data_IF_151229314602
#
_entry.id   IF_151229314602
#
_cell.length_a   1.000
_cell.length_b   1.000
_cell.length_c   1.000
_cell.angle_alpha   90.00
_cell.angle_beta   90.00
_cell.angle_gamma   90.00
#
_symmetry.space_group_name_H-M   'P 1'
#
loop_
_entity.id
_entity.type
_entity.pdbx_description
1 polymer ?
#
# COMPACT_ATOMS: atom_id res chain seq x y z
N UNK A 1 -25.26 -32.96 -0.52
CA UNK A 1 -24.61 -31.39 -0.74
C UNK A 1 -24.01 -31.59 -1.59
N UNK A 2 -23.33 -31.29 -2.83
CA UNK A 2 -21.80 -31.34 -3.38
C UNK A 2 -21.62 -30.23 -2.70
N UNK A 3 -20.03 -30.29 -2.19
CA UNK A 3 -19.14 -29.15 -1.99
C UNK A 3 -19.17 -28.31 -3.27
N UNK A 4 -19.86 -26.89 -3.12
CA UNK A 4 -19.70 -25.95 -4.29
C UNK A 4 -17.97 -25.92 -4.66
N UNK A 5 -17.80 -26.66 -5.85
CA UNK A 5 -16.91 -26.59 -6.27
C UNK A 5 -15.41 -25.34 -6.10
N UNK A 6 -14.64 -24.68 -5.55
CA UNK A 6 -13.76 -23.98 -5.72
C UNK A 6 -13.72 -23.22 -6.91
N UNK A 7 -13.75 -22.19 -6.81
CA UNK A 7 -13.85 -21.38 -8.29
C UNK A 7 -12.27 -21.52 -8.48
N UNK A 8 -11.96 -21.81 -9.92
CA UNK A 8 -10.31 -22.06 -10.58
C UNK A 8 -9.90 -20.48 -10.72
N UNK A 9 -8.04 -21.32 -10.44
CA UNK A 9 -7.35 -19.87 -10.47
C UNK A 9 -7.73 -18.73 -11.81
N UNK A 10 -7.62 -19.95 -12.63
CA UNK A 10 -8.02 -19.21 -14.50
C UNK A 10 -9.12 -20.10 -14.72
N UNK A 11 -9.71 -19.03 -15.36
CA UNK A 11 -10.91 -20.14 -15.96
C UNK A 11 -10.59 -21.06 -17.09
N UNK A 12 -11.58 -21.71 -17.39
CA UNK A 12 -11.09 -22.56 -18.61
C UNK A 12 -11.19 -21.76 -20.27
N UNK A 13 -10.50 -22.62 -21.10
CA UNK A 13 -10.56 -22.06 -22.47
C UNK A 13 -9.43 -21.46 -22.55
N UNK A 14 -8.47 -21.45 -21.83
CA UNK A 14 -7.15 -20.57 -22.27
C UNK A 14 -5.97 -21.16 -22.47
N UNK A 15 -5.48 -20.87 -23.41
CA UNK A 15 -3.93 -21.15 -23.96
C UNK A 15 -2.82 -20.85 -24.14
N UNK A 16 -1.52 -20.87 -23.93
CA UNK A 16 -0.54 -19.78 -24.03
C UNK A 16 -0.89 -18.65 -25.03
N UNK A 17 -1.17 -18.78 -26.05
CA UNK A 17 -1.16 -17.74 -27.00
C UNK A 17 -2.02 -16.96 -26.40
N UNK A 18 -3.66 -17.42 -25.98
CA UNK A 18 -4.64 -16.68 -25.50
C UNK A 18 -4.37 -15.53 -24.27
N UNK A 19 -3.62 -16.46 -23.77
CA UNK A 19 -3.34 -15.70 -22.05
C UNK A 19 -2.38 -14.09 -22.29
N UNK A 20 -1.37 -14.58 -23.49
CA UNK A 20 -0.41 -13.34 -23.84
C UNK A 20 -0.91 -12.64 -25.06
N UNK A 21 -2.08 -12.51 -25.73
CA UNK A 21 -2.96 -12.40 -26.73
C UNK A 21 -3.63 -11.08 -25.87
N UNK A 22 -4.43 -11.72 -24.64
CA UNK A 22 -5.38 -10.86 -23.89
C UNK A 22 -4.74 -9.89 -22.81
N UNK A 23 -3.37 -10.37 -22.61
CA UNK A 23 -2.92 -9.31 -21.60
C UNK A 23 -1.86 -8.26 -22.45
N UNK A 24 -1.16 -8.67 -23.26
CA UNK A 24 -0.39 -7.92 -24.29
C UNK A 24 -1.39 -6.37 -24.64
N UNK A 25 -2.63 -6.75 -25.45
CA UNK A 25 -3.90 -6.22 -25.83
C UNK A 25 -4.03 -5.05 -25.05
N UNK A 26 -4.16 -5.11 -24.06
CA UNK A 26 -4.52 -3.95 -23.27
C UNK A 26 -3.32 -2.73 -23.62
N UNK A 27 -1.83 -3.41 -23.32
CA UNK A 27 -0.63 -2.18 -23.55
C UNK A 27 -0.68 -2.03 -25.19
N UNK A 28 -0.81 -3.09 -25.94
CA UNK A 28 -0.21 -2.51 -27.42
C UNK A 28 -1.42 -2.22 -28.18
N UNK A 29 -2.38 -1.68 -27.51
CA UNK A 29 -3.99 -1.03 -28.00
C UNK A 29 -3.55 0.31 -28.71
N UNK A 30 -4.03 -0.10 -30.41
CA UNK A 30 -3.27 1.08 -31.14
C UNK A 30 -3.95 2.51 -30.59
N UNK A 31 -5.22 2.22 -29.99
CA UNK A 31 -6.21 3.34 -29.78
C UNK A 31 -6.81 3.42 -28.40
N UNK A 32 -5.95 4.29 -27.96
CA UNK A 32 -6.30 3.82 -26.42
C UNK A 32 -7.70 4.97 -26.34
N UNK A 33 -8.32 4.20 -25.41
CA UNK A 33 -9.68 4.52 -25.20
C UNK A 33 -10.15 5.63 -24.53
N UNK A 34 -11.02 6.47 -25.36
CA UNK A 34 -11.82 8.11 -24.64
C UNK A 34 -11.62 8.22 -23.23
N UNK A 35 -12.60 6.72 -22.40
CA UNK A 35 -12.77 6.88 -21.38
C UNK A 35 -11.49 7.10 -20.65
N UNK A 36 -10.16 6.13 -21.07
CA UNK A 36 -8.96 6.22 -20.13
C UNK A 36 -8.42 7.65 -20.31
N UNK A 37 -8.51 8.63 -21.00
CA UNK A 37 -8.02 10.00 -21.16
C UNK A 37 -9.15 10.78 -20.48
N UNK A 38 -10.35 10.81 -20.33
CA UNK A 38 -11.24 11.52 -19.42
C UNK A 38 -11.04 11.06 -18.02
N UNK A 39 -10.61 9.59 -17.72
CA UNK A 39 -9.98 9.35 -16.17
C UNK A 39 -8.70 9.81 -15.75
N UNK A 40 -7.99 9.99 -16.80
CA UNK A 40 -6.37 10.75 -16.45
C UNK A 40 -6.41 11.60 -16.57
N UNK A 41 -7.16 12.79 -16.99
CA UNK A 41 -7.18 14.19 -17.24
C UNK A 41 -7.56 14.42 -15.60
N UNK A 42 -8.99 13.96 -15.45
CA UNK A 42 -9.63 14.09 -14.09
C UNK A 42 -8.86 13.49 -12.87
N UNK A 43 -7.55 12.57 -12.83
CA UNK A 43 -6.68 12.48 -11.37
C UNK A 43 -5.60 13.16 -11.92
N UNK A 44 -5.07 13.40 -12.98
CA UNK A 44 -3.89 14.29 -13.09
C UNK A 44 -4.40 15.27 -12.68
N UNK A 45 -5.72 16.18 -12.59
CA UNK A 45 -6.05 17.69 -12.36
C UNK A 45 -5.91 17.54 -10.73
N UNK A 46 -6.10 16.70 -9.92
CA UNK A 46 -5.52 16.49 -8.62
C UNK A 46 -4.26 16.09 -8.34
N UNK A 47 -3.57 15.67 -9.06
CA UNK A 47 -2.07 15.53 -9.21
C UNK A 47 -1.92 17.21 -9.33
N UNK A 48 -2.15 17.86 -10.26
CA UNK A 48 -1.49 19.12 -10.36
C UNK A 48 -2.03 19.96 -9.27
N UNK A 49 -3.38 19.80 -8.35
CA UNK A 49 -3.66 20.49 -7.15
C UNK A 49 -2.34 20.01 -6.08
N UNK A 50 -1.94 19.06 -6.16
CA UNK A 50 -0.83 18.62 -5.56
C UNK A 50 0.47 19.89 -5.24
N UNK A 51 1.00 19.52 -6.65
CA UNK A 51 2.08 20.68 -7.13
C UNK A 51 1.43 22.00 -6.34
N UNK A 52 0.81 22.49 -6.69
CA UNK A 52 0.23 23.91 -6.58
C UNK A 52 0.44 23.75 -4.51
N UNK A 53 -0.17 22.54 -4.04
CA UNK A 53 -0.41 22.84 -2.95
C UNK A 53 1.28 22.48 -2.43
N UNK A 54 2.13 22.02 -2.51
CA UNK A 54 3.45 21.78 -1.88
C UNK A 54 3.80 22.99 -2.43
N UNK A 55 4.34 23.68 -3.50
CA UNK A 55 4.53 24.86 -3.68
C UNK A 55 4.12 25.87 -2.78
N UNK A 56 2.81 26.10 -2.87
CA UNK A 56 2.79 27.21 -1.60
C UNK A 56 2.83 26.69 -0.29
N UNK A 57 2.84 25.29 0.03
CA UNK A 57 3.70 25.24 1.34
C UNK A 57 5.31 25.16 1.56
N UNK A 58 5.47 25.14 0.67
CA UNK A 58 7.46 25.89 0.37
C UNK A 58 7.76 27.37 0.38
N UNK A 59 7.09 28.09 -0.17
CA UNK A 59 6.78 29.37 -0.48
C UNK A 59 6.47 30.34 0.84
N UNK A 60 5.43 29.35 1.74
CA UNK A 60 4.90 30.23 2.95
C UNK A 60 5.48 29.51 4.29
N UNK A 61 5.88 28.29 4.11
CA UNK A 61 5.84 27.89 5.25
C UNK A 61 4.76 26.78 6.09
N UNK A 62 5.43 25.95 7.11
CA UNK A 62 4.13 25.00 6.82
C UNK A 62 3.31 25.42 7.93
N UNK A 63 3.33 26.34 8.28
CA UNK A 63 1.60 27.18 9.36
C UNK A 63 0.64 26.95 8.36
N UNK A 64 0.63 26.71 7.19
CA UNK A 64 -0.43 26.82 6.25
C UNK A 64 -1.48 25.33 6.41
N UNK A 65 -1.03 24.44 7.65
CA UNK A 65 -1.46 23.72 7.53
C UNK A 65 -1.85 23.69 8.79
N UNK A 66 -3.35 22.95 9.82
CA UNK A 66 -3.69 22.93 10.47
C UNK A 66 -2.83 22.79 12.04
N UNK A 67 -1.85 22.45 11.92
CA UNK A 67 -0.53 21.57 12.54
C UNK A 67 -0.81 23.52 13.95
N UNK A 68 -0.24 22.71 15.14
CA UNK A 68 -0.30 23.96 16.45
C UNK A 68 0.87 22.98 17.22
N UNK A 69 0.41 24.23 18.62
CA UNK A 69 0.74 23.32 19.66
C UNK A 69 -0.64 23.43 20.84
N UNK A 70 -1.02 22.04 20.59
CA UNK A 70 0.35 21.03 20.85
C UNK A 70 0.61 19.64 19.84
N UNK A 71 -0.64 20.03 18.82
CA UNK A 71 -0.92 18.92 17.67
C UNK A 71 0.07 19.46 16.38
N UNK A 72 1.72 19.10 16.80
CA UNK A 72 2.72 19.29 16.11
C UNK A 72 2.22 18.18 14.85
N UNK A 73 1.69 17.22 15.18
CA UNK A 73 1.39 16.38 13.40
C UNK A 73 -0.16 15.66 13.44
N UNK A 74 -0.46 15.55 12.31
CA UNK A 74 -1.76 15.53 12.37
C UNK A 74 -1.85 14.71 11.33
N UNK A 75 -2.50 15.57 9.86
CA UNK A 75 -2.51 15.25 8.45
C UNK A 75 -1.15 14.39 7.65
N UNK A 76 -0.65 15.13 7.69
CA UNK A 76 0.77 14.70 7.39
C UNK A 76 1.40 13.55 8.08
N UNK A 77 1.46 13.50 8.98
CA UNK A 77 2.56 12.25 9.60
C UNK A 77 0.89 11.18 9.73
N UNK A 78 -0.36 11.42 9.57
CA UNK A 78 -1.53 10.31 9.23
C UNK A 78 -1.19 9.92 7.83
N UNK A 79 -1.46 10.77 7.08
CA UNK A 79 -1.35 10.35 5.35
C UNK A 79 -0.44 9.81 5.00
N UNK A 80 1.44 9.94 6.01
CA UNK A 80 2.68 9.25 5.34
C UNK A 80 2.68 7.62 5.91
N UNK A 81 1.64 7.56 7.30
CA UNK A 81 1.90 6.15 7.86
C UNK A 81 0.45 5.76 7.06
N UNK A 82 -0.60 5.95 6.74
CA UNK A 82 -1.42 5.21 5.62
C UNK A 82 -1.57 5.07 4.24
N UNK A 83 -0.32 5.80 3.90
CA UNK A 83 0.38 5.57 2.53
C UNK A 83 1.15 4.12 2.55
N UNK A 84 2.26 4.34 3.47
CA UNK A 84 3.41 3.62 3.94
C UNK A 84 2.41 1.65 3.82
N UNK A 85 1.77 2.14 4.98
CA UNK A 85 0.86 1.25 4.89
C UNK A 85 0.12 0.29 3.95
N UNK A 86 -0.31 1.37 3.03
CA UNK A 86 -0.93 0.57 1.44
C UNK A 86 -0.32 -0.24 0.53
N UNK A 87 1.48 0.52 0.92
CA UNK A 87 2.18 -0.05 -0.33
C UNK A 87 2.57 -1.23 0.73
N UNK A 88 2.53 -1.95 1.71
CA UNK A 88 2.81 -3.05 2.06
C UNK A 88 2.26 -4.58 2.11
N UNK A 89 0.63 -4.08 1.29
CA UNK A 89 -0.21 -5.11 0.69
C UNK A 89 0.27 -5.92 -0.53
N UNK A 90 1.27 -4.76 -1.05
CA UNK A 90 1.49 -5.15 -2.61
C UNK A 90 2.49 -6.43 -2.12
N UNK A 91 3.83 -5.66 -1.68
CA UNK A 91 5.21 -6.51 -1.28
C UNK A 91 4.85 -8.05 -0.45
N UNK A 92 3.59 -7.83 0.20
CA UNK A 92 3.32 -9.04 1.05
C UNK A 92 2.59 -10.00 0.12
N UNK A 93 1.70 -9.31 -0.81
CA UNK A 93 1.26 -10.55 -2.21
C UNK A 93 2.29 -11.00 -2.89
N UNK A 94 3.25 -10.08 -3.23
CA UNK A 94 4.34 -10.66 -4.10
C UNK A 94 5.76 -11.36 -3.45
N UNK A 95 5.74 -11.48 -2.11
CA UNK A 95 6.94 -12.07 -1.70
C UNK A 95 6.26 -13.37 -0.34
N UNK A 96 5.52 -12.33 0.42
CA UNK A 96 5.43 -13.90 1.75
C UNK A 96 4.10 -14.94 1.00
N UNK A 97 3.27 -14.05 -0.12
CA UNK A 97 2.69 -15.46 -0.83
C UNK A 97 3.33 -16.50 -1.39
N UNK A 98 4.21 -15.81 -2.07
CA UNK A 98 5.63 -16.41 -3.29
C UNK A 98 6.37 -17.74 -2.04
N UNK A 99 6.52 -16.97 -1.36
CA UNK A 99 7.18 -17.99 -0.09
C UNK A 99 6.33 -19.34 0.30
N UNK A 100 5.24 -18.69 0.61
CA UNK A 100 3.64 -19.86 0.68
C UNK A 100 3.27 -20.65 -0.65
N UNK A 101 4.21 -20.49 -1.62
CA UNK A 101 3.84 -21.33 -2.80
C UNK A 101 2.71 -21.34 -3.18
N UNK A 102 1.51 -19.92 -2.93
CA UNK A 102 0.44 -19.53 -3.19
C UNK A 102 0.09 -19.52 -4.57
N UNK A 103 -0.47 -19.92 -5.63
CA UNK A 103 -0.66 -19.90 -7.04
C UNK A 103 -1.28 -18.81 -7.58
N UNK A 104 -2.28 -18.08 -6.24
CA UNK A 104 -3.47 -17.46 -6.59
C UNK A 104 -2.93 -15.98 -6.82
N UNK A 105 -1.03 -15.61 -6.55
CA UNK A 105 -1.08 -14.23 -6.09
C UNK A 105 -0.54 -14.10 -7.70
N UNK A 106 -0.37 -15.01 -8.81
CA UNK A 106 0.14 -14.26 -9.98
C UNK A 106 -0.59 -13.63 -10.58
N UNK A 107 -1.84 -13.79 -10.45
CA UNK A 107 -2.68 -12.68 -11.41
C UNK A 107 -3.21 -10.95 -10.74
N UNK A 108 -2.45 -11.09 -9.32
CA UNK A 108 -2.67 -9.76 -8.67
C UNK A 108 -1.25 -8.94 -8.91
N UNK A 109 -0.03 -10.04 -8.58
CA UNK A 109 1.33 -9.73 -8.07
C UNK A 109 1.81 -8.49 -8.44
N UNK A 110 1.20 -8.10 -10.09
CA UNK A 110 2.40 -7.21 -10.94
C UNK A 110 1.65 -6.33 -10.50
N UNK A 111 0.08 -5.93 -10.23
CA UNK A 111 -0.37 -4.90 -9.57
C UNK A 111 -0.13 -4.42 -8.32
N UNK A 112 -0.01 -5.58 -7.68
CA UNK A 112 0.64 -4.85 -6.09
C UNK A 112 1.69 -4.38 -6.23
N UNK A 113 2.64 -5.21 -6.57
CA UNK A 113 4.00 -4.57 -7.05
C UNK A 113 3.60 -3.39 -6.99
N UNK A 114 2.80 -2.58 -8.41
CA UNK A 114 3.38 -1.23 -8.76
C UNK A 114 2.66 -0.35 -7.85
N UNK A 115 1.22 -1.02 -7.45
CA UNK A 115 0.92 -0.51 -6.40
C UNK A 115 1.85 0.16 -5.01
N UNK A 116 2.28 -0.78 -4.82
CA UNK A 116 3.88 -0.67 -3.56
C UNK A 116 4.12 0.48 -3.89
N UNK A 117 5.15 1.00 -5.17
CA UNK A 117 5.97 1.53 -5.88
C UNK A 117 5.33 3.38 -5.80
N UNK A 118 3.88 2.97 -6.19
CA UNK A 118 3.28 4.41 -6.21
C UNK A 118 3.13 5.31 -5.09
N UNK A 119 2.50 3.94 -3.84
CA UNK A 119 1.93 4.55 -2.68
C UNK A 119 3.44 4.92 -2.04
N UNK A 120 4.65 4.31 -1.99
CA UNK A 120 5.98 5.01 -1.64
C UNK A 120 6.23 6.39 -1.85
N UNK A 121 6.25 6.00 -3.13
CA UNK A 121 6.21 7.52 -4.15
C UNK A 121 5.14 8.78 -3.23
N UNK A 122 4.41 8.22 -2.96
CA UNK A 122 3.05 9.34 -2.21
C UNK A 122 3.32 9.55 -0.92
N UNK A 123 3.80 8.50 -0.44
CA UNK A 123 4.26 8.10 1.31
C UNK A 123 5.56 9.33 1.30
N UNK A 124 6.63 9.34 0.72
CA UNK A 124 7.98 9.92 0.59
C UNK A 124 7.55 11.43 0.47
N UNK A 125 6.47 11.77 0.26
CA UNK A 125 6.41 13.56 -0.13
C UNK A 125 6.35 13.51 1.12
N UNK A 126 5.37 13.30 2.29
CA UNK A 126 5.47 13.88 3.43
C UNK A 126 6.46 13.68 5.03
N UNK A 127 7.07 13.07 4.59
CA UNK A 127 8.73 13.41 5.37
C UNK A 127 9.55 14.18 4.86
N UNK A 128 9.70 14.65 3.58
CA UNK A 128 10.44 15.44 2.97
C UNK A 128 9.85 17.00 2.83
N UNK A 129 8.16 17.10 3.15
CA UNK A 129 7.57 18.44 3.23
C UNK A 129 6.97 18.72 4.36
N UNK A 130 7.23 18.00 4.93
CA UNK A 130 6.44 18.10 6.66
C UNK A 130 7.82 18.97 7.26
N UNK A 131 8.36 18.66 7.05
CA UNK A 131 9.76 19.73 7.38
C UNK A 131 9.84 20.83 7.02
N UNK A 132 9.63 22.04 8.13
CA UNK A 132 9.94 23.34 7.87
C UNK A 132 10.77 23.95 6.91
N UNK A 133 11.88 22.86 6.55
CA UNK A 133 13.00 23.63 5.28
C UNK A 133 13.70 22.25 4.88
N UNK A 134 12.77 21.73 4.21
CA UNK A 134 12.72 21.19 2.55
C UNK A 134 14.20 20.66 2.05
N UNK A 135 14.50 21.76 1.90
CA UNK A 135 16.11 21.81 1.02
C UNK A 135 16.97 21.36 2.00
N UNK A 136 17.04 21.25 3.04
CA UNK A 136 18.07 21.05 4.07
C UNK A 136 17.95 19.16 4.47
N UNK A 137 16.95 18.78 3.55
CA UNK A 137 16.67 17.12 4.00
C UNK A 137 17.76 16.39 3.97
N UNK A 138 18.80 16.70 2.71
CA UNK A 138 19.97 16.39 2.17
C UNK A 138 20.94 15.74 3.95
N UNK A 139 20.58 16.58 5.11
CA UNK A 139 21.32 16.38 6.21
C UNK A 139 20.80 14.73 6.77
N UNK A 140 19.57 14.33 6.56
CA UNK A 140 19.38 12.93 7.20
C UNK A 140 20.48 11.92 6.72
N UNK A 141 20.95 12.26 5.30
CA UNK A 141 21.59 11.03 4.90
C UNK A 141 22.93 11.19 5.88
N UNK A 142 23.55 9.92 5.61
CA UNK A 142 25.51 9.99 6.15
C UNK A 142 25.89 10.34 5.06
N UNK A 143 26.59 11.03 4.84
CA UNK A 143 27.50 11.66 4.46
C UNK A 143 29.00 12.54 4.77
N UNK A 144 29.97 12.30 4.49
CA UNK A 144 30.76 13.27 4.89
C UNK A 144 30.92 14.80 4.56
N UNK A 145 31.05 15.29 5.36
CA UNK A 145 30.80 17.10 4.78
C UNK A 145 31.64 18.02 6.05
N UNK A 146 32.08 19.06 5.04
CA UNK A 146 32.89 20.00 6.16
C UNK A 146 32.77 20.18 7.29
N UNK A 147 31.91 20.23 8.11
CA UNK A 147 31.27 20.41 9.51
C UNK A 147 31.39 18.79 10.61
N UNK A 148 32.11 18.27 9.85
CA UNK A 148 32.07 16.66 10.08
C UNK A 148 30.99 16.44 11.10
N UNK A 149 29.52 16.89 11.15
CA UNK A 149 28.02 16.48 11.39
C UNK A 149 27.98 14.98 10.56
N UNK A 150 26.92 14.38 11.92
CA UNK A 150 26.46 13.04 10.76
C UNK A 150 24.82 13.43 11.67
N UNK A 151 23.78 12.92 11.03
CA UNK A 151 22.34 12.36 12.00
C UNK A 151 22.69 11.70 13.13
N UNK A 152 21.55 11.61 13.45
CA UNK A 152 21.27 11.40 14.98
C UNK A 152 20.55 9.69 14.54
N UNK A 153 21.39 8.66 15.41
CA UNK A 153 20.63 7.83 14.72
C UNK A 153 20.11 7.07 15.77
N UNK A 154 19.96 7.69 17.05
CA UNK A 154 18.77 7.50 18.10
C UNK A 154 17.32 7.46 17.70
N UNK A 155 17.40 8.91 16.83
CA UNK A 155 16.20 9.23 16.27
C UNK A 155 15.23 7.81 15.41
N UNK A 156 14.01 7.05 16.10
CA UNK A 156 13.52 6.70 15.08
C UNK A 156 12.93 7.57 13.58
N UNK A 157 12.75 8.51 13.36
CA UNK A 157 12.80 9.40 12.23
C UNK A 157 13.82 9.70 11.31
N UNK A 158 14.99 9.15 11.62
CA UNK A 158 16.37 8.60 11.12
C UNK A 158 15.80 7.55 10.55
N UNK A 159 15.81 6.26 11.24
CA UNK A 159 15.60 5.06 10.88
C UNK A 159 14.37 4.83 9.47
N UNK A 160 13.30 5.86 9.74
CA UNK A 160 12.64 6.17 8.47
C UNK A 160 13.36 6.34 7.26
N UNK A 161 13.67 7.38 7.26
CA UNK A 161 14.34 7.63 6.07
C UNK A 161 15.53 6.54 5.31
N UNK A 162 16.06 5.56 6.54
CA UNK A 162 16.35 3.79 5.80
C UNK A 162 15.75 3.73 5.37
N UNK A 163 14.39 2.75 6.29
CA UNK A 163 13.33 2.47 5.84
C UNK A 163 12.77 2.85 4.98
N UNK A 164 12.33 3.93 4.57
CA UNK A 164 11.55 3.99 3.24
C UNK A 164 12.28 4.13 2.08
N UNK A 165 13.87 4.33 2.13
CA UNK A 165 14.28 4.68 0.98
C UNK A 165 14.61 3.14 0.77
N UNK A 166 15.51 2.22 1.68
CA UNK A 166 15.70 0.88 1.16
C UNK A 166 14.61 0.34 0.53
N UNK A 167 13.29 0.31 1.02
CA UNK A 167 12.12 -0.62 0.84
C UNK A 167 11.45 0.02 -0.53
N UNK A 168 11.80 1.32 -0.93
CA UNK A 168 11.42 1.84 -1.80
C UNK A 168 12.36 1.36 -3.01
N UNK A 169 13.84 1.48 -2.69
CA UNK A 169 14.86 0.15 -3.75
C UNK A 169 14.40 -0.73 -3.90
N UNK A 170 14.46 -1.53 -2.60
CA UNK A 170 13.98 -3.13 -2.83
C UNK A 170 12.90 -3.31 -3.50
N UNK A 171 11.63 -2.63 -3.73
CA UNK A 171 10.62 -2.95 -4.00
C UNK A 171 10.30 -2.46 -5.17
N UNK A 172 11.90 -1.37 -6.27
CA UNK A 172 11.88 -1.40 -7.44
C UNK A 172 12.54 -2.20 -8.06
N UNK A 173 13.79 -3.16 -7.57
CA UNK A 173 13.80 -4.10 -8.01
C UNK A 173 13.68 -5.24 -7.96
N UNK A 174 12.50 -5.25 -7.20
CA UNK A 174 11.68 -6.40 -6.74
C UNK A 174 11.05 -6.33 -8.37
N UNK A 175 10.08 -5.30 -8.40
CA UNK A 175 9.13 -5.29 -9.51
C UNK A 175 9.90 -5.58 -10.68
N UNK A 176 11.45 -4.86 -10.95
CA UNK A 176 11.45 -4.56 -12.21
C UNK A 176 12.08 -5.98 -12.52
N UNK A 177 12.94 -6.19 -11.68
CA UNK A 177 13.44 -8.02 -12.72
C UNK A 177 12.09 -8.42 -12.27
N UNK A 178 10.74 -8.62 -11.37
CA UNK A 178 9.80 -9.75 -12.20
C UNK A 178 9.25 -8.88 -13.78
N UNK A 179 9.55 -7.67 -14.03
CA UNK A 179 9.09 -8.28 -15.46
C UNK A 179 9.81 -7.91 -16.38
N UNK A 180 11.07 -8.49 -16.29
CA UNK A 180 11.88 -8.67 -17.32
C UNK A 180 11.65 -9.63 -18.53
N UNK A 181 11.06 -10.65 -18.08
CA UNK A 181 10.73 -11.43 -19.40
C UNK A 181 9.55 -10.89 -19.57
N UNK A 182 8.36 -10.23 -18.99
CA UNK A 182 6.87 -9.71 -19.52
C UNK A 182 7.33 -8.76 -20.39
N UNK A 183 8.61 -7.92 -19.79
CA UNK A 183 9.29 -6.94 -20.97
C UNK A 183 9.66 -7.45 -22.56
N UNK A 184 10.05 -8.06 -22.43
CA UNK A 184 10.69 -9.24 -23.11
C UNK A 184 9.36 -9.50 -24.67
N UNK A 185 8.19 -9.83 -23.85
CA UNK A 185 7.20 -10.56 -24.42
C UNK A 185 6.47 -9.60 -25.47
N UNK A 186 6.40 -8.20 -24.69
CA UNK A 186 6.02 -6.86 -25.48
C UNK A 186 6.98 -6.49 -26.73
N UNK A 187 8.00 -6.89 -26.04
CA UNK A 187 9.26 -5.98 -27.31
C UNK A 187 9.35 -7.28 -28.50
N UNK A 188 8.83 -8.49 -27.88
CA UNK A 188 8.70 -9.60 -29.49
C UNK A 188 7.28 -9.05 -29.87
N UNK A 189 6.44 -8.59 -29.30
CA UNK A 189 5.13 -8.67 -30.27
C UNK A 189 4.90 -7.08 -30.53
N UNK A 190 5.41 -5.86 -30.21
CA UNK A 190 5.23 -4.19 -30.58
C UNK A 190 5.48 -4.16 -31.96
N UNK A 191 4.16 -4.07 -32.45
CA UNK A 191 4.86 -3.43 -34.15
C UNK A 191 5.63 -2.13 -34.25
N UNK A 192 5.58 -0.78 -33.42
CA UNK A 192 5.98 0.12 -33.73
C UNK A 192 7.35 -0.14 -33.29
N UNK A 193 8.52 0.68 -34.42
CA UNK A 193 10.09 0.61 -34.03
C UNK A 193 10.50 1.22 -32.53
N UNK A 194 9.80 2.89 -32.46
CA UNK A 194 10.00 3.12 -30.99
C UNK A 194 9.62 2.25 -29.39
N UNK A 195 8.30 1.83 -29.71
CA UNK A 195 7.67 0.41 -28.41
C UNK A 195 8.86 -0.43 -28.43
N UNK A 196 9.34 -1.35 -29.38
CA UNK A 196 9.84 -1.83 -29.99
C UNK A 196 11.41 -2.21 -29.24
N UNK A 197 12.21 -0.45 -29.19
CA UNK A 197 13.16 -0.35 -29.03
C UNK A 197 13.44 -0.01 -27.43
N UNK A 198 12.44 0.72 -26.71
CA UNK A 198 11.83 0.64 -25.58
C UNK A 198 12.09 -0.30 -24.68
N UNK A 199 10.83 -1.02 -25.00
CA UNK A 199 10.76 -2.67 -24.30
C UNK A 199 11.97 -3.21 -24.80
N UNK A 200 12.76 -3.42 -25.36
CA UNK A 200 13.87 -3.74 -25.72
C UNK A 200 15.13 -3.22 -24.81
N UNK A 201 15.00 -2.40 -24.87
CA UNK A 201 16.22 -1.87 -23.50
C UNK A 201 15.66 -2.21 -22.15
N UNK A 202 14.87 -1.91 -21.81
CA UNK A 202 14.18 -2.87 -20.68
C UNK A 202 14.03 -4.12 -20.54
N UNK A 203 14.04 -4.45 -21.37
CA UNK A 203 14.28 -6.37 -21.21
C UNK A 203 15.27 -6.58 -20.86
N UNK A 204 16.42 -5.71 -21.12
CA UNK A 204 17.91 -6.15 -20.74
C UNK A 204 18.55 -7.81 -21.64
N UNK A 205 18.31 -7.52 -22.36
CA UNK A 205 18.43 -9.03 -23.78
C UNK A 205 18.30 -10.52 -23.42
N UNK A 206 16.91 -9.83 -22.59
CA UNK A 206 16.45 -11.47 -22.24
C UNK A 206 15.78 -11.96 -23.65
N UNK A 207 15.92 -13.26 -23.25
CA UNK A 207 16.20 -14.28 -24.31
C UNK A 207 15.47 -15.86 -23.98
N UNK A 208 15.17 -15.95 -22.97
CA UNK A 208 14.34 -16.82 -22.61
C UNK A 208 15.08 -18.22 -22.04
N UNK A 209 16.60 -18.51 -22.24
CA UNK A 209 17.22 -19.29 -22.00
C UNK A 209 16.99 -19.93 -20.78
N UNK A 210 17.53 -21.17 -20.95
CA UNK A 210 17.56 -22.00 -19.30
C UNK A 210 17.96 -21.56 -18.50
N UNK A 211 19.31 -21.17 -18.68
CA UNK A 211 20.51 -20.35 -17.95
C UNK A 211 19.80 -18.93 -17.39
N UNK A 212 19.18 -18.07 -17.68
CA UNK A 212 18.17 -17.30 -17.52
C UNK A 212 17.07 -17.11 -16.62
N UNK A 213 16.37 -18.25 -16.75
CA UNK A 213 15.32 -18.96 -15.92
C UNK A 213 15.78 -19.72 -14.27
N UNK A 214 16.71 -20.44 -14.92
CA UNK A 214 17.01 -20.95 -13.42
C UNK A 214 18.14 -19.45 -12.65
N UNK A 215 18.48 -18.33 -12.92
CA UNK A 215 19.20 -17.40 -12.46
C UNK A 215 17.92 -16.76 -11.99
N UNK A 216 17.02 -16.49 -12.99
CA UNK A 216 15.61 -15.42 -12.65
C UNK A 216 14.93 -15.90 -11.59
N UNK A 217 14.61 -17.43 -11.20
CA UNK A 217 13.94 -18.01 -10.31
C UNK A 217 14.69 -17.83 -8.99
N UNK A 218 16.07 -18.13 -8.96
CA UNK A 218 16.79 -17.65 -8.03
C UNK A 218 16.73 -16.62 -7.09
N UNK A 219 17.49 -15.41 -8.15
CA UNK A 219 17.29 -14.15 -7.78
C UNK A 219 15.59 -13.55 -7.29
N UNK A 220 14.67 -13.92 -7.64
CA UNK A 220 13.34 -13.54 -7.63
C UNK A 220 13.14 -14.31 -6.09
N UNK A 221 13.64 -16.01 -5.81
CA UNK A 221 12.99 -16.08 -4.55
C UNK A 221 14.32 -15.30 -3.17
N UNK A 222 15.35 -15.10 -3.60
CA UNK A 222 16.26 -14.72 -2.81
C UNK A 222 15.59 -12.34 -2.63
N UNK A 223 15.15 -12.25 -3.44
CA UNK A 223 14.47 -10.69 -3.14
C UNK A 223 13.22 -11.13 -2.34
N UNK A 224 12.25 -12.19 -2.69
CA UNK A 224 10.94 -12.48 -2.17
C UNK A 224 11.41 -12.58 -0.60
N UNK A 225 12.06 -13.45 0.13
CA UNK A 225 13.10 -13.52 1.26
C UNK A 225 13.80 -12.47 2.08
N UNK A 226 14.30 -11.50 1.09
CA UNK A 226 14.54 -10.33 1.52
C UNK A 226 13.56 -9.56 1.84
N UNK A 227 12.70 -9.15 1.15
CA UNK A 227 11.42 -8.55 0.78
C UNK A 227 10.56 -8.54 2.34
N UNK A 228 10.71 -9.61 2.59
CA UNK A 228 10.00 -10.51 3.59
C UNK A 228 10.05 -9.40 5.07
N UNK A 229 11.13 -9.85 5.69
CA UNK A 229 11.74 -9.08 6.71
C UNK A 229 11.40 -7.54 6.76
N UNK A 230 12.07 -7.28 5.66
CA UNK A 230 11.48 -5.50 4.80
C UNK A 230 10.59 -5.43 5.35
N UNK A 231 9.57 -6.00 4.69
CA UNK A 231 8.29 -5.47 4.83
C UNK A 231 7.85 -4.83 6.39
N UNK A 232 8.02 -5.82 7.26
CA UNK A 232 7.94 -6.12 8.88
C UNK A 232 8.39 -4.94 9.79
N UNK A 233 10.06 -5.17 9.04
CA UNK A 233 10.82 -3.97 9.28
C UNK A 233 10.58 -2.42 9.38
N UNK A 234 10.23 -2.16 8.27
CA UNK A 234 10.08 -0.93 7.77
C UNK A 234 8.66 -0.03 8.39
N UNK A 235 7.52 -0.92 8.44
CA UNK A 235 6.53 -0.31 9.74
C UNK A 235 6.52 -0.64 10.84
N UNK A 236 7.09 -1.46 11.35
CA UNK A 236 7.75 -1.65 12.60
C UNK A 236 8.07 -0.31 12.94
N UNK A 237 9.17 0.14 12.12
CA UNK A 237 9.97 1.21 11.97
C UNK A 237 9.30 2.60 11.93
N UNK A 238 8.22 2.75 11.46
CA UNK A 238 7.12 3.85 11.58
C UNK A 238 6.50 3.92 12.81
N UNK A 239 6.20 2.78 13.21
CA UNK A 239 5.52 2.51 14.64
C UNK A 239 6.32 2.87 15.22
N UNK A 240 7.59 2.47 15.71
CA UNK A 240 8.81 3.34 16.08
C UNK A 240 8.61 4.42 17.10
N UNK A 241 8.33 5.76 15.63
CA UNK A 241 8.05 6.85 16.08
C UNK A 241 7.04 7.39 17.00
N UNK A 242 6.17 6.49 17.55
CA UNK A 242 5.32 6.96 18.62
C UNK A 242 6.11 5.91 19.44
N UNK A 243 5.64 4.83 19.57
CA UNK A 243 5.99 3.46 20.64
C UNK A 243 7.00 3.93 21.65
N UNK A 244 8.61 4.85 20.89
CA UNK A 244 9.37 5.49 21.84
C UNK A 244 9.02 6.20 22.59
N UNK A 245 8.11 7.50 21.96
CA UNK A 245 7.82 8.79 22.56
C UNK A 245 7.53 8.22 24.29
N UNK A 246 6.81 8.92 24.74
CA UNK A 246 6.69 8.97 26.15
C UNK A 246 5.36 9.01 26.64
N UNK A 247 4.35 9.60 25.09
CA UNK A 247 3.35 10.29 25.14
C UNK A 247 2.41 9.25 25.50
N UNK A 248 1.22 9.37 26.29
CA UNK A 248 0.28 8.53 26.90
C UNK A 248 -0.52 7.71 25.14
N UNK A 249 -0.97 6.53 25.28
CA UNK A 249 -1.62 6.36 23.96
C UNK A 249 -0.35 5.68 23.07
N UNK A 250 0.65 6.38 23.02
CA UNK A 250 1.65 5.91 22.35
C UNK A 250 2.72 5.09 22.78
N UNK A 251 3.38 5.63 24.00
CA UNK A 251 4.24 4.96 24.73
C UNK A 251 3.82 3.14 24.73
N UNK A 252 3.63 2.41 23.83
CA UNK A 252 3.53 0.97 23.62
C UNK A 252 3.83 0.25 23.08
N UNK A 253 4.47 -1.17 23.69
CA UNK A 253 5.02 -2.23 23.00
C UNK A 253 4.25 -2.98 22.07
N UNK A 254 3.11 -2.85 21.89
CA UNK A 254 2.27 -3.58 20.92
C UNK A 254 2.36 -2.82 19.07
N UNK A 255 2.70 -1.26 19.44
CA UNK A 255 2.51 -0.91 18.31
C UNK A 255 2.99 -1.37 16.87
N UNK A 256 4.54 -2.12 17.24
CA UNK A 256 5.36 -2.90 15.95
C UNK A 256 4.36 -3.80 15.70
N UNK A 257 4.10 -4.90 16.00
CA UNK A 257 2.88 -6.09 15.53
C UNK A 257 1.59 -5.51 15.01
N UNK A 258 1.27 -4.73 15.61
CA UNK A 258 -0.28 -3.91 15.38
C UNK A 258 -0.34 -3.51 14.22
N UNK A 259 0.58 -1.84 14.19
CA UNK A 259 1.07 -1.52 12.74
C UNK A 259 1.31 -2.37 11.82
N UNK A 260 2.01 -3.41 11.59
CA UNK A 260 1.72 -3.92 10.75
C UNK A 260 0.95 -5.21 10.05
N UNK A 261 -0.26 -5.42 11.07
CA UNK A 261 -1.40 -6.07 11.02
C UNK A 261 -2.21 -5.07 10.16
N UNK A 262 -2.18 -3.97 10.56
CA UNK A 262 -2.94 -3.11 10.18
C UNK A 262 -2.98 -2.29 8.82
N UNK A 263 -1.10 -2.69 8.14
CA UNK A 263 -0.72 -2.21 7.25
C UNK A 263 -1.22 -3.43 5.82
N UNK A 264 -1.48 -4.60 6.28
CA UNK A 264 -1.92 -5.40 5.71
C UNK A 264 -3.13 -5.46 5.54
N UNK A 265 -3.73 -5.30 6.26
CA UNK A 265 -5.40 -4.66 6.27
C UNK A 265 -5.90 -4.09 5.52
N UNK A 266 -5.46 -2.36 6.21
CA UNK A 266 -5.68 -1.40 4.79
C UNK A 266 -5.03 -1.72 3.51
N UNK A 267 -4.20 -2.33 2.81
CA UNK A 267 -3.34 -2.64 1.95
C UNK A 267 -4.19 -3.59 0.69
N UNK A 268 -4.75 -4.73 1.88
CA UNK A 268 -5.40 -5.24 0.87
C UNK A 268 -7.31 -4.70 0.63
N UNK A 269 -7.30 -4.46 1.34
CA UNK A 269 -8.59 -3.20 1.34
C UNK A 269 -8.37 -2.54 -0.29
N UNK A 270 -7.34 -1.89 0.08
CA UNK A 270 -6.77 -0.35 -1.26
C UNK A 270 -6.77 -1.58 -2.81
N UNK A 271 -6.02 -2.83 -2.63
CA UNK A 271 -6.11 -3.58 -3.80
C UNK A 271 -7.47 -4.20 -4.31
N UNK A 272 -8.55 -4.60 -3.11
CA UNK A 272 -9.70 -4.77 -3.48
C UNK A 272 -10.76 -3.51 -4.36
N UNK A 273 -10.34 -2.91 -3.62
CA UNK A 273 -10.59 -1.25 -4.34
C UNK A 273 -10.25 -1.12 -5.76
N UNK A 274 -8.97 -1.19 -5.98
CA UNK A 274 -8.49 -0.94 -7.64
C UNK A 274 -9.18 -2.23 -8.44
N UNK A 275 -8.37 -3.34 -7.91
CA UNK A 275 -8.63 -4.77 -8.60
C UNK A 275 -10.19 -4.88 -9.16
N UNK A 276 -11.18 -4.59 -8.54
CA UNK A 276 -12.58 -4.73 -8.71
C UNK A 276 -12.96 -3.90 -9.81
N UNK A 277 -12.82 -2.78 -10.12
CA UNK A 277 -13.19 -1.71 -11.26
C UNK A 277 -12.58 -1.84 -12.00
N UNK A 278 -11.06 -2.57 -12.14
CA UNK A 278 -9.78 -2.52 -12.68
C UNK A 278 -10.26 -4.23 -13.85
N UNK A 279 -11.30 -4.78 -12.97
CA UNK A 279 -11.11 -6.55 -13.80
C UNK A 279 -12.69 -5.94 -14.73
N UNK A 280 -13.38 -5.39 -14.19
CA UNK A 280 -14.73 -5.12 -14.88
C UNK A 280 -14.24 -4.38 -15.98
N UNK A 281 -13.48 -3.16 -16.21
CA UNK A 281 -13.18 -2.54 -17.20
C UNK A 281 -12.22 -3.17 -18.40
N UNK A 282 -11.11 -3.40 -17.79
CA UNK A 282 -10.45 -4.50 -18.68
C UNK A 282 -10.55 -6.25 -19.21
N UNK A 283 -12.12 -6.43 -18.31
CA UNK A 283 -12.24 -7.52 -18.93
C UNK A 283 -11.95 -8.38 -18.17
N UNK A 284 -11.20 -8.59 -17.38
CA UNK A 284 -10.03 -9.48 -16.54
C UNK A 284 -10.72 -10.50 -16.16
N UNK A 285 -12.48 -10.75 -15.50
CA UNK A 285 -12.87 -11.88 -15.10
C UNK A 285 -12.31 -13.07 -15.07
N UNK A 286 -11.74 -13.83 -16.25
CA UNK A 286 -11.06 -14.96 -16.04
C UNK A 286 -9.85 -15.07 -15.78
N UNK A 287 -9.26 -14.01 -15.59
CA UNK A 287 -7.48 -13.76 -15.05
C UNK A 287 -7.96 -13.94 -13.21
N UNK A 288 -8.31 -12.68 -12.72
CA UNK A 288 -8.83 -12.83 -11.16
C UNK A 288 -10.61 -12.90 -11.89
N UNK A 289 -10.32 -14.06 -10.78
CA UNK A 289 -11.91 -15.26 -10.91
C UNK A 289 -12.27 -14.50 -9.28
N UNK A 290 -13.07 -15.26 -8.63
CA UNK A 290 -14.06 -14.67 -7.55
C UNK A 290 -12.87 -15.29 -6.44
N UNK A 291 -12.29 -16.66 -6.49
CA UNK A 291 -11.51 -17.11 -5.56
C UNK A 291 -10.10 -16.26 -5.22
N UNK A 292 -9.83 -14.76 -6.28
CA UNK A 292 -8.89 -14.40 -5.43
C UNK A 292 -9.73 -13.32 -4.59
N UNK A 293 -10.78 -13.28 -5.33
CA UNK A 293 -11.71 -11.77 -3.85
C UNK A 293 -11.72 -12.21 -2.85
N UNK A 294 -12.33 -13.71 -2.74
CA UNK A 294 -12.88 -14.33 -1.68
C UNK A 294 -11.86 -14.69 -0.71
N UNK A 295 -10.67 -15.61 -1.25
CA UNK A 295 -9.26 -15.22 -0.30
C UNK A 295 -8.55 -13.98 0.06
N UNK A 296 -8.92 -12.39 -0.57
CA UNK A 296 -8.45 -11.48 -0.09
C UNK A 296 -9.14 -11.13 0.96
N UNK A 297 -10.34 -11.43 0.99
CA UNK A 297 -11.48 -10.89 2.03
C UNK A 297 -11.33 -12.09 3.24
N UNK A 298 -10.88 -13.02 2.78
CA UNK A 298 -10.69 -13.98 4.15
C UNK A 298 -9.02 -13.40 4.99
N UNK A 299 -8.41 -12.78 4.36
CA UNK A 299 -6.84 -12.36 4.75
C UNK A 299 -7.35 -10.86 5.00
N UNK A 300 -8.28 -10.07 4.72
CA UNK A 300 -8.91 -8.85 5.41
C UNK A 300 -9.72 -9.42 6.55
N UNK A 301 -10.43 -10.25 6.48
CA UNK A 301 -10.94 -10.74 7.98
C UNK A 301 -10.37 -11.23 9.20
N UNK A 302 -9.12 -11.68 8.68
CA UNK A 302 -8.13 -12.15 9.21
C UNK A 302 -7.23 -11.12 10.50
N UNK A 303 -6.78 -10.55 9.36
CA UNK A 303 -5.87 -9.43 9.96
C UNK A 303 -7.11 -8.06 10.62
N UNK A 304 -7.61 -8.06 10.16
CA UNK A 304 -9.49 -7.01 10.69
C UNK A 304 -9.51 -7.27 12.12
N UNK A 305 -9.31 -9.24 12.42
CA UNK A 305 -9.60 -9.37 13.75
C UNK A 305 -8.10 -9.22 14.74
N UNK A 306 -7.01 -9.15 13.99
CA UNK A 306 -6.03 -8.94 14.48
C UNK A 306 -5.87 -7.26 14.78
N UNK A 307 -5.97 -6.45 14.19
CA UNK A 307 -6.39 -4.92 14.34
C UNK A 307 -7.37 -5.20 15.95
N UNK A 308 -8.33 -5.54 15.57
CA UNK A 308 -9.55 -5.62 16.73
C UNK A 308 -8.99 -6.02 18.16
N UNK A 309 -8.33 -6.95 17.97
CA UNK A 309 -7.41 -7.50 19.11
C UNK A 309 -6.87 -6.23 19.88
N UNK A 310 -5.80 -5.38 18.93
CA UNK A 310 -5.12 -4.84 19.34
C UNK A 310 -5.93 -3.43 19.97
N UNK A 311 -6.65 -3.19 19.41
CA UNK A 311 -8.06 -2.01 20.10
C UNK A 311 -8.23 -2.70 21.69
N UNK A 312 -8.59 -3.54 21.84
CA UNK A 312 -9.20 -4.62 22.79
C UNK A 312 -8.10 -4.76 23.79
N UNK A 313 -6.58 -4.74 23.50
CA UNK A 313 -5.76 -5.44 24.46
C UNK A 313 -5.22 -3.72 24.61
N UNK A 314 -5.40 -2.38 24.38
CA UNK A 314 -5.04 -1.13 24.39
C UNK A 314 -6.29 -0.13 25.63
N UNK A 315 -7.30 -0.96 25.35
CA UNK A 315 -8.44 -0.49 26.34
C UNK A 315 -8.05 -1.34 27.59
N UNK A 316 -7.69 -2.55 27.58
CA UNK A 316 -7.24 -3.70 28.61
C UNK A 316 -6.67 -2.81 29.62
N UNK A 317 -5.19 -2.74 28.76
CA UNK A 317 -3.87 -2.31 29.52
C UNK A 317 -3.89 -0.60 30.02
N UNK A 318 -4.63 0.36 29.17
CA UNK A 318 -5.19 1.47 29.60
C UNK A 318 -5.78 1.34 30.80
N UNK A 319 -6.65 0.38 31.61
CA UNK A 319 -7.67 -0.36 32.69
C UNK A 319 -6.57 -0.52 33.94
N UNK A 320 -5.78 -1.95 33.19
CA UNK A 320 -4.85 -2.89 33.65
C UNK A 320 -3.61 -1.64 34.60
N UNK A 321 -3.29 -1.03 33.78
CA UNK A 321 -1.63 -0.52 33.99
C UNK A 321 -1.90 0.51 34.98
N UNK A 322 -2.99 1.04 36.05
CA UNK A 322 -3.79 1.80 37.20
C UNK A 322 -3.25 2.98 36.47
N UNK A 323 -2.69 3.46 35.33
CA UNK A 323 -1.65 4.79 35.19
C UNK A 323 -3.45 5.67 34.58
N UNK A 324 -3.07 7.14 35.89
CA UNK A 324 -4.13 7.94 35.70
C UNK A 324 -4.41 8.48 33.83
N UNK A 325 -3.08 8.60 33.31
CA UNK A 325 -3.07 9.19 31.97
C UNK A 325 -3.60 8.28 30.77
N UNK A 326 -3.04 7.05 30.72
CA UNK A 326 -3.41 5.94 29.98
C UNK A 326 -5.24 5.77 30.55
N UNK A 327 -5.52 5.47 31.42
CA UNK A 327 -6.97 5.22 31.85
C UNK A 327 -7.70 6.83 31.06
N UNK A 328 -7.16 8.02 31.32
CA UNK A 328 -7.79 9.43 30.81
C UNK A 328 -7.78 9.57 29.08
N UNK A 329 -7.15 8.96 28.47
CA UNK A 329 -6.75 8.77 27.15
C UNK A 329 -7.43 7.83 26.52
N UNK A 330 -7.87 6.94 27.02
CA UNK A 330 -8.98 6.00 26.74
C UNK A 330 -10.10 6.64 26.86
N UNK A 331 -10.62 7.30 28.17
CA UNK A 331 -11.68 7.90 28.13
C UNK A 331 -11.81 9.26 27.02
N UNK A 332 -11.07 10.03 26.90
CA UNK A 332 -10.90 10.89 26.16
C UNK A 332 -10.49 10.53 24.32
N UNK A 333 -10.47 9.09 24.23
CA UNK A 333 -11.11 8.93 22.79
C UNK A 333 -12.12 8.41 22.85
N UNK A 334 -13.29 8.25 23.82
CA UNK A 334 -14.38 7.80 24.16
C UNK A 334 -15.56 8.26 24.00
N UNK A 335 -15.62 9.79 24.61
CA UNK A 335 -16.54 10.96 25.30
C UNK A 335 -15.84 11.75 25.03
N UNK A 336 -14.59 12.09 24.50
CA UNK A 336 -13.71 13.57 23.98
C UNK A 336 -14.22 14.20 22.94
N UNK A 337 -13.80 15.53 23.08
CA UNK A 337 -13.75 16.37 21.98
C UNK A 337 -13.96 15.27 20.32
N UNK A 338 -12.92 14.53 20.28
CA UNK A 338 -12.90 13.76 18.96
C UNK A 338 -13.79 12.25 19.34
N UNK A 339 -14.82 11.99 19.77
CA UNK A 339 -15.44 10.73 20.12
C UNK A 339 -15.87 10.20 19.05
N UNK A 340 -16.38 10.74 18.02
CA UNK A 340 -16.94 10.40 17.00
C UNK A 340 -15.72 9.75 15.82
N UNK A 341 -14.69 10.24 15.82
CA UNK A 341 -13.38 9.68 14.98
C UNK A 341 -13.32 8.06 15.63
N UNK A 342 -13.44 8.35 16.84
CA UNK A 342 -13.22 6.77 17.92
C UNK A 342 -14.20 5.64 17.20
N UNK A 343 -15.41 6.34 17.39
CA UNK A 343 -16.87 5.50 17.20
C UNK A 343 -16.70 5.06 15.71
N UNK A 344 -16.30 5.96 14.66
CA UNK A 344 -16.15 5.53 13.28
C UNK A 344 -15.11 4.64 13.21
N UNK A 345 -13.80 4.69 13.55
CA UNK A 345 -12.99 4.07 13.67
C UNK A 345 -13.37 1.99 14.09
N UNK A 346 -13.95 2.21 15.41
CA UNK A 346 -15.06 1.16 16.05
C UNK A 346 -15.64 0.08 14.61
N UNK A 347 -16.33 0.87 14.13
CA UNK A 347 -17.68 1.03 12.85
C UNK A 347 -16.90 0.30 11.63
N UNK A 348 -15.78 0.87 11.27
CA UNK A 348 -15.35 0.37 10.26
C UNK A 348 -14.60 -0.73 10.12
N UNK A 349 -13.16 -0.51 11.22
CA UNK A 349 -12.93 -1.41 11.53
C UNK A 349 -12.75 -2.66 12.18
N UNK A 350 -13.67 -2.82 13.49
CA UNK A 350 -13.92 -4.00 14.06
C UNK A 350 -15.41 -4.21 13.57
N UNK A 351 -16.23 -3.53 13.45
CA UNK A 351 -17.97 -4.04 12.57
C UNK A 351 -17.76 -4.83 11.76
N UNK A 352 -17.29 -3.62 10.28
CA UNK A 352 -17.66 -3.76 9.03
C UNK A 352 -16.94 -5.65 8.93
N UNK A 353 -15.84 -5.78 9.12
CA UNK A 353 -15.03 -7.04 8.94
C UNK A 353 -16.23 -8.14 9.32
N UNK A 354 -16.64 -7.83 10.18
CA UNK A 354 -17.41 -9.37 11.21
C UNK A 354 -18.38 -9.58 9.92
N UNK A 355 -18.90 -9.42 8.92
CA UNK A 355 -19.65 -9.11 7.40
C UNK A 355 -19.22 -10.40 6.80
N UNK A 356 -17.95 -10.22 6.96
CA UNK A 356 -17.25 -11.24 5.95
C UNK A 356 -16.97 -12.51 6.42
N UNK A 357 -17.33 -12.82 7.69
CA UNK A 357 -17.29 -14.21 8.10
C UNK A 357 -19.18 -14.98 7.08
N UNK A 358 -19.57 -14.48 6.57
CA UNK A 358 -20.78 -14.91 5.69
C UNK A 358 -20.70 -14.64 4.48
N UNK A 359 -20.62 -16.15 3.95
CA UNK A 359 -19.98 -16.32 2.73
C UNK A 359 -20.81 -15.50 1.70
N UNK A 360 -22.41 -15.65 1.58
CA UNK A 360 -23.00 -14.44 0.96
C UNK A 360 -22.50 -13.15 0.43
N UNK A 361 -21.80 -12.51 2.04
CA UNK A 361 -21.17 -11.04 1.52
C UNK A 361 -19.95 -11.39 0.71
N UNK A 362 -18.93 -12.49 1.73
CA UNK A 362 -17.40 -12.65 0.60
C UNK A 362 -18.07 -13.49 -1.16
N UNK A 363 -18.81 -13.52 -1.47
CA UNK A 363 -19.01 -14.59 -2.72
C UNK A 363 -19.55 -13.10 -3.39
N UNK A 364 -19.99 -11.83 -3.14
CA UNK A 364 -20.69 -10.51 -3.38
C UNK A 364 -19.54 -9.49 -3.86
N UNK A 365 -19.37 -9.42 -5.02
CA UNK A 365 -18.30 -8.08 -5.59
C UNK A 365 -18.51 -6.76 -5.47
N UNK A 366 -19.99 -6.52 -5.54
CA UNK A 366 -20.23 -4.80 -5.12
C UNK A 366 -20.12 -4.76 -3.39
N UNK A 367 -20.72 -6.07 -2.52
CA UNK A 367 -19.91 -5.73 -1.01
C UNK A 367 -18.94 -5.86 -0.47
N UNK A 368 -17.82 -6.42 -1.39
CA UNK A 368 -16.33 -6.86 -1.04
C UNK A 368 -16.10 -5.17 -1.79
N UNK A 369 -16.42 -4.23 -2.58
CA UNK A 369 -16.05 -2.88 -2.82
C UNK A 369 -16.28 -2.15 -1.81
N UNK A 370 -17.88 -2.22 -1.51
CA UNK A 370 -17.93 -1.10 -0.27
C UNK A 370 -17.29 -1.39 0.63
N UNK A 371 -17.24 -2.94 1.52
CA UNK A 371 -16.19 -2.85 2.57
C UNK A 371 -14.98 -2.26 2.37
N UNK A 372 -14.28 -2.64 1.38
CA UNK A 372 -12.98 -2.53 0.84
C UNK A 372 -12.83 -1.06 1.17
N UNK A 373 -13.97 0.35 0.90
CA UNK A 373 -13.96 1.98 0.75
C UNK A 373 -14.02 2.09 2.26
N UNK A 374 -14.44 1.36 2.85
CA UNK A 374 -14.88 1.59 4.43
C UNK A 374 -13.98 1.37 5.24
N UNK A 375 -13.09 -0.04 4.87
CA UNK A 375 -11.64 -0.67 5.57
C UNK A 375 -10.77 0.58 5.30
N UNK A 376 -10.77 1.17 3.72
CA UNK A 376 -9.61 2.14 4.20
C UNK A 376 -9.35 3.19 4.43
N UNK A 377 -11.01 4.21 4.80
CA UNK A 377 -11.08 5.21 5.39
C UNK A 377 -11.07 5.18 7.13
N UNK A 378 -11.47 3.84 7.60
CA UNK A 378 -11.42 3.25 8.98
C UNK A 378 -10.12 3.43 8.99
N UNK A 379 -9.44 2.71 8.31
CA UNK A 379 -7.27 2.69 8.75
C UNK A 379 -6.86 4.24 8.78
N UNK A 380 -7.22 4.73 7.99
CA UNK A 380 -7.20 6.83 7.98
C UNK A 380 -7.62 7.19 9.46
N UNK A 381 -8.31 6.93 9.90
CA UNK A 381 -9.26 7.49 11.20
C UNK A 381 -8.70 6.49 12.25
N UNK A 382 -7.82 5.65 11.88
CA UNK A 382 -7.07 5.02 13.07
C UNK A 382 -5.97 5.49 13.47
N UNK A 383 -5.15 5.98 12.22
CA UNK A 383 -3.68 7.07 12.04
C UNK A 383 -4.21 8.02 12.88
N UNK A 384 -5.16 8.84 11.90
CA UNK A 384 -5.69 10.48 12.81
C UNK A 384 -6.00 10.07 14.66
N UNK A 385 -6.94 9.34 14.91
CA UNK A 385 -6.85 9.29 16.13
C UNK A 385 -5.86 8.54 17.36
N UNK A 386 -4.85 8.14 16.85
CA UNK A 386 -3.80 7.55 17.64
C UNK A 386 -2.62 8.65 17.38
N UNK A 387 -2.61 9.89 16.51
CA UNK A 387 -2.09 10.81 16.25
C UNK A 387 -2.59 11.67 17.17
N UNK A 388 -3.78 12.26 16.62
CA UNK A 388 -4.35 13.28 16.92
C UNK A 388 -4.93 13.31 18.53
N UNK A 389 -5.48 12.25 19.07
CA UNK A 389 -6.42 12.33 19.97
C UNK A 389 -5.23 11.99 21.27
N UNK A 390 -4.36 11.54 21.16
CA UNK A 390 -3.30 11.61 22.27
C UNK A 390 -2.23 12.53 22.33
N UNK A 391 -2.00 13.78 21.12
CA UNK A 391 -1.39 14.86 21.34
C UNK A 391 -2.12 15.82 21.96
N UNK A 392 -3.08 16.27 21.29
CA UNK A 392 -4.30 17.13 21.70
C UNK A 392 -4.94 17.19 23.43
N UNK A 393 -4.48 16.31 24.09
CA UNK A 393 -4.88 15.77 25.37
C UNK A 393 -4.00 14.97 25.91
N UNK A 394 -2.66 15.95 26.50
CA UNK A 394 -1.82 14.67 27.18
C UNK A 394 -1.51 14.97 28.67
N UNK A 395 -0.38 15.22 29.34
CA UNK A 395 -0.40 15.31 30.93
C UNK A 395 -0.72 16.87 31.68
N UNK A 396 -0.29 17.43 30.50
CA UNK A 396 -0.52 19.17 31.22
C UNK A 396 -2.01 19.57 30.84
N UNK A 397 -2.82 19.84 31.79
CA UNK A 397 -4.51 20.84 31.01
C UNK A 397 -4.07 21.38 30.46
N UNK A 398 -3.26 22.51 30.66
CA UNK A 398 -2.54 24.01 30.65
C UNK A 398 -2.36 23.87 28.70
N UNK A 399 -1.35 22.75 28.30
CA UNK A 399 -1.02 22.74 26.78
C UNK A 399 -2.55 22.40 25.70
N UNK A 400 -3.73 21.68 26.23
CA UNK A 400 -4.55 21.04 25.99
C UNK A 400 -5.12 21.95 24.80
N UNK A 401 -5.27 21.64 23.29
CA UNK A 401 -5.81 21.95 22.40
C UNK A 401 -6.68 21.60 21.50
N UNK A 402 -7.11 21.62 20.22
CA UNK A 402 -8.02 21.34 19.24
C UNK A 402 -6.98 21.55 17.85
N UNK A 403 -6.88 20.12 16.76
CA UNK A 403 -7.01 20.20 15.46
C UNK A 403 -8.01 20.66 14.41
N UNK A 404 -7.87 21.82 13.58
CA UNK A 404 -8.33 21.03 12.82
C UNK A 404 -7.36 21.62 11.04
N UNK A 405 -8.29 20.80 10.45
CA UNK A 405 -7.25 20.54 8.84
C UNK A 405 -8.27 21.98 8.90
N UNK A 406 -7.05 22.51 7.80
CA UNK A 406 -7.15 23.19 6.99
C UNK A 406 -7.06 23.01 5.14
N UNK A 407 -7.94 24.01 4.11
CA UNK A 407 -7.83 23.14 2.84
C UNK A 407 -6.48 22.85 2.50
N UNK A 408 -5.46 23.23 2.36
CA UNK A 408 -4.17 23.18 2.53
C UNK A 408 -3.98 21.79 3.44
N UNK A 409 -3.97 21.12 4.00
CA UNK A 409 -4.19 19.61 4.54
C UNK A 409 -5.00 18.23 3.42
N UNK A 410 -6.48 19.09 3.41
CA UNK A 410 -7.16 18.09 2.95
C UNK A 410 -6.38 18.35 0.73
N UNK A 411 -6.38 19.69 -0.10
CA UNK A 411 -5.73 19.65 -0.78
C UNK A 411 -4.06 18.87 -1.11
N UNK A 412 -3.66 18.57 -0.28
CA UNK A 412 -2.44 17.82 -0.07
C UNK A 412 -2.57 16.30 -0.18
N UNK A 413 -3.54 15.81 1.02
CA UNK A 413 -3.89 14.75 1.21
C UNK A 413 -4.58 13.82 -0.22
N UNK A 414 -5.82 15.15 -0.99
CA UNK A 414 -6.41 14.89 -2.31
C UNK A 414 -5.71 14.66 -3.39
N UNK A 415 -4.35 15.60 -3.21
CA UNK A 415 -3.47 15.61 -4.63
C UNK A 415 -2.81 14.37 -4.60
N UNK A 416 -2.31 14.04 -3.53
CA UNK A 416 -1.47 12.49 -3.24
C UNK A 416 -2.07 11.22 -3.59
N UNK A 417 -3.69 11.38 -3.26
CA UNK A 417 -4.37 10.26 -4.19
C UNK A 417 -4.78 10.21 -5.66
N UNK A 418 -4.50 11.97 -5.94
CA UNK A 418 -4.33 12.44 -7.26
C UNK A 418 -3.04 11.62 -8.04
N UNK A 419 -2.13 11.71 -7.48
CA UNK A 419 -0.78 11.69 -7.72
C UNK A 419 -0.76 10.13 -8.17
N UNK A 420 -1.53 8.94 -6.66
CA UNK A 420 -1.35 7.48 -7.00
C UNK A 420 -2.01 6.94 -8.27
N UNK A 421 -3.27 7.82 -8.27
CA UNK A 421 -3.92 7.37 -9.53
C UNK A 421 -3.44 7.50 -10.66
N UNK A 422 -2.70 8.30 -10.94
CA UNK A 422 -2.36 9.18 -12.29
C UNK A 422 -0.99 8.17 -12.43
N UNK A 423 -0.40 7.81 -11.75
CA UNK A 423 0.72 6.66 -11.74
C UNK A 423 0.24 5.61 -12.06
N UNK A 424 -0.94 5.13 -11.44
CA UNK A 424 -1.42 4.16 -11.84
C UNK A 424 -2.05 3.75 -13.43
N UNK A 425 -2.54 4.76 -13.72
CA UNK A 425 -3.38 5.40 -15.22
C UNK A 425 -2.14 4.70 -15.98
N UNK A 426 -1.23 5.49 -15.96
CA UNK A 426 0.53 5.24 -16.60
C UNK A 426 0.90 3.70 -16.50
N UNK A 427 0.77 3.45 -15.69
CA UNK A 427 1.26 1.67 -15.40
C UNK A 427 0.08 0.81 -16.39
N UNK A 428 -0.88 1.14 -16.01
CA UNK A 428 -2.14 0.33 -16.90
C UNK A 428 -2.25 0.72 -18.21
N UNK A 429 -1.36 1.55 -18.49
CA UNK A 429 -1.27 1.76 -19.93
C UNK A 429 -0.08 1.52 -20.99
N UNK A 430 1.06 1.69 -20.09
CA UNK A 430 2.37 1.11 -20.68
C UNK A 430 2.94 -0.10 -20.22
N UNK A 431 2.69 -0.88 -19.43
CA UNK A 431 3.13 -2.09 -18.59
C UNK A 431 1.71 -3.04 -18.19
N UNK A 432 2.36 -4.73 -18.36
CA UNK A 432 1.15 -5.58 -18.08
C UNK A 432 0.97 -5.02 -16.59
N UNK A 433 -0.51 -5.28 -16.02
CA UNK A 433 -0.81 -5.55 -15.05
C UNK A 433 -0.91 -6.89 -14.32
N UNK A 434 -0.92 -7.64 -14.97
CA UNK A 434 -0.67 -9.10 -14.69
C UNK A 434 0.68 -9.93 -15.52
N UNK A 435 1.17 -10.43 -14.68
CA UNK A 435 2.66 -11.36 -15.14
C UNK A 435 2.39 -12.21 -16.49
N UNK A 436 2.67 -12.05 -17.22
CA UNK A 436 2.41 -13.18 -18.34
C UNK A 436 2.75 -14.41 -18.68
N UNK A 437 4.17 -14.56 -17.83
CA UNK A 437 4.85 -15.66 -17.68
C UNK A 437 4.58 -16.67 -16.99
N UNK A 438 3.96 -16.06 -15.45
CA UNK A 438 3.23 -17.20 -14.52
C UNK A 438 2.01 -17.08 -14.74
N UNK A 439 1.13 -16.34 -15.66
CA UNK A 439 -0.04 -16.53 -15.81
C UNK A 439 0.27 -18.21 -16.80
N UNK A 440 1.28 -18.03 -17.77
CA UNK A 440 1.17 -19.39 -18.28
C UNK A 440 1.89 -20.68 -17.84
N UNK A 441 2.74 -20.40 -16.46
CA UNK A 441 3.08 -21.50 -15.92
C UNK A 441 1.96 -22.50 -15.03
N UNK A 442 1.06 -21.37 -14.71
CA UNK A 442 -0.94 -22.20 -14.61
C UNK A 442 -1.72 -22.58 -15.37
N UNK A 443 -1.13 -22.77 -16.41
CA UNK A 443 -2.51 -23.50 -17.24
C UNK A 443 -1.67 -25.26 -17.68
N UNK A 444 -2.78 -25.55 -17.42
CA UNK A 444 -2.14 -27.69 -17.24
C UNK A 444 -1.41 -27.84 -18.20
N UNK A 445 -1.66 -27.36 -19.60
CA UNK A 445 -0.32 -27.62 -20.40
C UNK A 445 1.21 -27.52 -19.91
N UNK A 446 1.44 -26.83 -18.76
CA UNK A 446 2.60 -26.15 -18.35
C UNK A 446 3.03 -27.35 -17.55
N UNK A 447 2.35 -28.06 -16.67
CA UNK A 447 2.45 -28.87 -15.42
C UNK A 447 3.09 -30.50 -16.78
N UNK A 448 4.27 -30.48 -16.39
CA UNK A 448 5.01 -32.01 -16.46
C UNK A 448 4.03 -32.77 -15.89
N UNK A 449 3.13 -33.99 -16.82
CA UNK A 449 2.89 -34.97 -16.73
C UNK A 449 3.64 -36.01 -16.60
N UNK A 450 3.98 -36.51 -15.10
CA UNK A 450 4.91 -37.54 -14.81
C UNK A 450 5.05 -38.52 -15.56
N UNK A 451 4.06 -38.75 -16.64
CA UNK A 451 3.90 -39.76 -17.59
C UNK A 451 4.80 -39.52 -18.91
N UNK A 452 6.12 -39.43 -18.87
CA UNK A 452 7.01 -39.40 -20.13
C UNK A 452 8.13 -39.82 -19.98
#
# INVERSE_FOLDING_TARGET
MRAPATPPVIAPGHTFGTVTDKITSIVLTNKTPLGWWAGFLFVSMFAGLLAVSLTYLVLTGVGIWGNNQPIGWAFDITNFVWWIGIGHAGTLISAILLLFKQTWRTSINRFAEAMTLFAVVCAGIFPLFHTGRPWLAYWMVPYPNTMNVWPQFKSPLIWDVFAVSTYGLVSLLFWFVGLIPDLATLRDRATGRASRMIYGMLAMGWRGSARHWHRYETAYLLLAGLATPLVVSVHSVVSLDFAVSVIPGWHTTLFPPYFVAGAIYSGFAMVLTLVIPIRKFYGMEDFITMRHLQNMAKVLLVTGLMVGYGYTVEAFMAWYSANRYEGFMMWNRMTGPYWWTYVLLILCNVVTPQTLWFKRVRGSVPALFVISLVVNVGMWLERFVIVVTSLHRDFLPSSWGRFSPTIWDWSTYVGTIGLFLTLLFLFLRFLPMISIFEMRTLLPAAKVTEEA
#
